data_IF_235102592344
#
_entry.id   IF_235102592344
#
_cell.length_a   1.000
_cell.length_b   1.000
_cell.length_c   1.000
_cell.angle_alpha   90.00
_cell.angle_beta   90.00
_cell.angle_gamma   90.00
#
_symmetry.space_group_name_H-M   'P 1'
#
loop_
_entity.id
_entity.type
_entity.pdbx_description
1 polymer ?
#
# COMPACT_ATOMS: atom_id res chain seq x y z
N UNK A 1 -3.54 8.85 -23.98
CA UNK A 1 -3.28 7.88 -22.79
C UNK A 1 -3.92 6.49 -22.92
N UNK A 2 -3.39 5.68 -22.38
CA UNK A 2 -4.01 4.03 -22.58
C UNK A 2 -4.33 4.06 -20.55
N UNK A 3 -5.45 4.26 -20.63
CA UNK A 3 -5.81 3.70 -19.30
C UNK A 3 -5.62 2.66 -17.86
N UNK A 4 -6.03 2.28 -17.31
CA UNK A 4 -5.98 1.13 -16.35
C UNK A 4 -7.21 0.65 -16.56
N UNK A 5 -8.00 -0.39 -17.28
CA UNK A 5 -9.10 -0.88 -17.42
C UNK A 5 -9.58 -1.42 -15.51
N UNK A 6 -10.26 -2.13 -15.06
CA UNK A 6 -10.73 -2.71 -14.19
C UNK A 6 -10.24 -3.86 -14.23
N UNK A 7 -10.65 -4.62 -15.32
CA UNK A 7 -10.42 -5.71 -15.86
C UNK A 7 -8.55 -6.38 -16.06
N UNK A 8 -7.84 -5.43 -15.48
CA UNK A 8 -6.32 -5.49 -15.63
C UNK A 8 -6.01 -5.39 -13.80
N UNK A 9 -6.99 -4.62 -13.26
CA UNK A 9 -7.03 -5.19 -12.08
C UNK A 9 -7.09 -6.23 -11.15
N UNK A 10 -8.46 -6.98 -11.96
CA UNK A 10 -8.95 -8.44 -12.15
C UNK A 10 -9.13 -9.01 -11.68
N UNK A 11 -7.98 -9.47 -13.30
CA UNK A 11 -7.21 -10.50 -13.76
C UNK A 11 -5.92 -10.68 -13.12
N UNK A 12 -5.19 -10.17 -12.44
CA UNK A 12 -4.10 -9.83 -11.33
C UNK A 12 -4.43 -10.50 -10.26
N UNK A 13 -5.70 -10.68 -9.76
CA UNK A 13 -5.68 -10.95 -8.30
C UNK A 13 -5.62 -12.61 -7.92
N UNK A 14 -5.56 -13.03 -6.89
CA UNK A 14 -5.30 -14.42 -6.31
C UNK A 14 -6.78 -15.14 -6.27
N UNK A 15 -7.58 -14.16 -6.03
CA UNK A 15 -9.24 -14.12 -6.59
C UNK A 15 -9.87 -13.53 -7.64
N UNK A 16 -10.49 -14.40 -8.62
CA UNK A 16 -11.25 -13.67 -9.54
C UNK A 16 -12.34 -12.90 -9.27
N UNK A 17 -12.37 -11.68 -9.90
CA UNK A 17 -13.79 -11.09 -10.25
C UNK A 17 -14.00 -10.31 -11.39
N UNK A 18 -15.34 -12.08 -11.92
CA UNK A 18 -15.48 -11.23 -13.30
C UNK A 18 -15.76 -10.42 -14.04
N UNK A 19 -15.48 -9.93 -15.16
CA UNK A 19 -15.49 -8.30 -15.40
C UNK A 19 -16.31 -8.07 -16.37
N UNK A 20 -17.58 -8.28 -16.43
CA UNK A 20 -18.70 -8.31 -17.79
C UNK A 20 -18.84 -6.58 -18.49
N UNK A 21 -18.70 -6.38 -19.64
CA UNK A 21 -18.27 -5.55 -20.74
C UNK A 21 -17.82 -5.39 -21.48
N UNK A 22 -18.14 -4.30 -22.89
CA UNK A 22 -17.41 -4.40 -23.92
C UNK A 22 -15.87 -4.44 -23.86
N UNK A 23 -15.38 -5.58 -24.63
CA UNK A 23 -14.15 -5.16 -25.08
C UNK A 23 -13.31 -4.56 -25.27
N UNK A 24 -12.89 -3.25 -25.10
CA UNK A 24 -11.99 -2.84 -26.01
C UNK A 24 -10.97 -3.85 -26.87
N UNK A 25 -11.58 -3.81 -27.43
CA UNK A 25 -10.64 -4.60 -28.84
C UNK A 25 -9.26 -3.62 -29.28
N UNK A 26 -8.21 -3.76 -29.04
CA UNK A 26 -7.30 -4.16 -29.77
C UNK A 26 -5.47 -4.02 -29.37
N UNK A 27 -5.04 -5.13 -29.00
CA UNK A 27 -3.09 -5.11 -29.37
C UNK A 27 -2.89 -4.87 -28.18
N UNK A 28 -3.48 -4.74 -27.07
CA UNK A 28 -3.17 -4.12 -25.62
C UNK A 28 -2.51 -5.91 -24.49
N UNK A 29 -2.58 -6.85 -25.18
CA UNK A 29 -3.05 -7.82 -24.30
C UNK A 29 -1.34 -8.49 -23.96
N UNK A 30 -0.40 -9.35 -25.02
CA UNK A 30 1.16 -9.19 -24.20
C UNK A 30 1.98 -8.13 -23.74
N UNK A 31 1.84 -7.50 -23.73
CA UNK A 31 3.20 -6.49 -23.70
C UNK A 31 2.62 -5.38 -22.27
N UNK A 32 1.16 -5.18 -22.09
CA UNK A 32 1.11 -4.91 -21.03
C UNK A 32 1.36 -5.93 -19.84
N UNK A 33 1.07 -7.33 -20.08
CA UNK A 33 0.89 -8.52 -18.84
C UNK A 33 2.01 -8.19 -18.39
N UNK A 34 3.31 -8.40 -19.80
CA UNK A 34 4.59 -8.15 -19.17
C UNK A 34 5.46 -7.22 -18.45
N UNK A 35 4.78 -6.20 -18.58
CA UNK A 35 4.85 -4.59 -18.02
C UNK A 35 4.61 -5.04 -16.61
N UNK A 36 3.53 -4.98 -15.97
CA UNK A 36 2.60 -5.71 -14.84
C UNK A 36 3.30 -6.54 -14.34
N UNK A 37 3.47 -7.74 -15.10
CA UNK A 37 4.33 -8.99 -14.37
C UNK A 37 6.04 -8.44 -13.54
N UNK A 38 6.44 -7.16 -14.41
CA UNK A 38 8.09 -6.91 -14.42
C UNK A 38 7.66 -5.72 -13.01
N UNK A 39 6.64 -5.34 -12.43
CA UNK A 39 6.41 -4.79 -11.17
C UNK A 39 5.99 -3.01 -11.71
N UNK A 40 5.90 -2.48 -12.68
CA UNK A 40 5.10 -1.40 -13.28
C UNK A 40 6.08 -0.40 -13.22
N UNK A 41 5.60 0.96 -13.57
CA UNK A 41 6.87 2.05 -13.81
C UNK A 41 7.72 2.00 -12.44
N UNK A 42 8.97 2.39 -12.67
CA UNK A 42 9.89 2.63 -11.36
C UNK A 42 10.09 4.00 -11.06
N UNK A 43 9.62 4.45 -10.47
CA UNK A 43 10.16 5.99 -10.18
C UNK A 43 11.46 5.42 -9.52
N UNK A 44 12.62 6.34 -9.32
CA UNK A 44 13.65 6.53 -8.56
C UNK A 44 13.34 6.26 -7.12
N UNK A 45 13.74 5.36 -6.54
CA UNK A 45 13.96 4.89 -5.16
C UNK A 45 14.59 6.20 -4.17
N UNK A 46 13.82 7.27 -3.95
CA UNK A 46 14.55 8.65 -3.67
C UNK A 46 15.28 8.23 -1.70
N UNK A 47 16.48 8.94 -1.94
CA UNK A 47 17.56 8.49 -0.70
C UNK A 47 16.49 8.98 0.56
N UNK A 48 16.37 8.42 1.47
CA UNK A 48 15.61 8.50 2.59
C UNK A 48 16.46 9.64 3.16
N UNK A 49 15.67 10.97 3.55
CA UNK A 49 16.32 11.53 4.57
C UNK A 49 16.07 10.64 5.91
N UNK A 50 17.26 11.21 6.78
CA UNK A 50 17.12 10.71 8.29
C UNK A 50 16.09 10.89 8.83
N UNK A 51 14.66 11.94 8.83
CA UNK A 51 13.91 11.95 8.86
C UNK A 51 12.89 10.93 8.71
N UNK A 52 12.63 10.67 7.09
CA UNK A 52 11.92 9.95 6.71
C UNK A 52 12.37 8.27 7.41
N UNK A 53 13.48 8.08 7.40
CA UNK A 53 13.94 7.13 8.16
C UNK A 53 13.91 6.47 9.59
N UNK A 54 13.52 7.43 10.44
CA UNK A 54 12.83 7.39 11.65
C UNK A 54 11.42 7.13 11.62
N UNK A 55 11.09 7.84 10.67
CA UNK A 55 9.38 8.00 10.94
C UNK A 55 8.78 6.44 9.98
N UNK A 56 9.59 5.84 8.96
CA UNK A 56 9.01 4.58 8.26
C UNK A 56 9.57 3.57 9.48
N UNK A 57 10.60 3.47 10.56
CA UNK A 57 10.68 2.80 11.25
C UNK A 57 9.54 2.74 12.36
N UNK A 58 8.99 3.70 12.66
CA UNK A 58 7.78 4.07 13.96
C UNK A 58 6.65 3.83 12.94
N UNK A 59 6.68 3.65 11.32
CA UNK A 59 5.22 2.63 10.58
C UNK A 59 5.58 1.43 11.17
N UNK A 60 6.36 0.55 10.64
CA UNK A 60 6.84 -0.46 11.56
C UNK A 60 6.40 -0.95 12.53
N UNK A 61 7.17 -0.05 13.61
CA UNK A 61 6.61 -0.48 15.35
C UNK A 61 4.62 -0.09 15.04
N UNK A 62 4.05 0.58 14.97
CA UNK A 62 2.74 0.17 14.59
C UNK A 62 2.46 -1.13 14.16
N UNK A 63 2.92 -1.40 13.07
CA UNK A 63 2.51 -2.79 12.72
C UNK A 63 2.62 -3.92 13.73
N UNK A 64 3.55 -3.38 14.40
CA UNK A 64 4.59 -4.67 15.77
C UNK A 64 2.79 -4.49 16.94
N UNK A 65 2.62 -3.42 16.93
CA UNK A 65 1.64 -3.01 17.91
C UNK A 65 0.38 -3.58 17.40
N UNK A 66 -0.13 -3.57 16.07
CA UNK A 66 -1.02 -4.34 15.47
C UNK A 66 -1.37 -5.79 15.66
N UNK A 67 0.19 -6.33 15.79
CA UNK A 67 -0.19 -8.14 16.41
C UNK A 67 -0.13 -8.08 17.68
N UNK A 68 0.40 -7.15 18.33
CA UNK A 68 -0.37 -7.30 19.77
C UNK A 68 -1.73 -7.21 20.21
N UNK A 69 -2.19 -6.37 19.42
CA UNK A 69 -3.45 -6.10 19.30
C UNK A 69 -4.32 -7.01 18.78
N UNK A 70 -4.17 -8.26 18.12
CA UNK A 70 -4.65 -9.10 17.56
C UNK A 70 -5.35 -9.12 16.45
N UNK A 71 -4.53 -8.01 15.41
CA UNK A 71 -4.79 -7.96 14.17
C UNK A 71 -3.57 -8.65 13.32
N UNK A 72 -4.06 -8.35 12.01
CA UNK A 72 -2.60 -8.66 10.85
C UNK A 72 -0.93 -7.11 11.22
N UNK A 73 0.15 -7.94 10.25
CA UNK A 73 1.05 -7.29 10.98
C UNK A 73 1.15 -5.87 9.81
N UNK A 74 0.28 -4.83 10.20
CA UNK A 74 0.58 -3.56 9.22
C UNK A 74 0.49 -2.60 10.07
N UNK A 75 1.19 -1.48 10.05
CA UNK A 75 1.39 -0.02 10.11
C UNK A 75 1.02 0.80 9.18
N UNK A 76 0.77 2.02 9.52
CA UNK A 76 0.68 3.35 9.26
C UNK A 76 1.06 4.46 9.79
N UNK A 77 1.64 5.58 9.35
CA UNK A 77 1.53 6.84 10.02
C UNK A 77 1.47 7.72 8.46
N UNK A 78 0.63 9.21 9.58
CA UNK A 78 1.10 10.31 8.73
C UNK A 78 1.52 11.42 9.64
N UNK A 79 2.97 12.11 8.92
CA UNK A 79 3.53 13.21 9.34
C UNK A 79 2.96 14.31 8.59
N UNK A 80 3.94 15.91 9.34
CA UNK A 80 3.41 17.28 8.56
C UNK A 80 5.39 17.15 8.00
N UNK A 81 5.44 18.54 7.51
CA UNK A 81 6.54 18.35 6.72
C UNK A 81 7.62 18.66 7.61
N UNK A 82 7.03 19.30 9.09
CA UNK A 82 8.40 19.58 10.02
C UNK A 82 8.66 18.11 10.67
N UNK A 83 8.21 17.04 10.26
CA UNK A 83 8.32 15.57 11.15
C UNK A 83 7.43 15.31 12.21
N UNK A 84 6.44 16.03 12.94
CA UNK A 84 5.62 15.82 13.54
C UNK A 84 4.48 14.23 13.03
N UNK A 85 4.72 13.32 14.11
CA UNK A 85 3.06 12.22 14.06
C UNK A 85 1.88 13.22 14.06
N UNK A 86 1.14 13.24 13.05
CA UNK A 86 -0.17 13.82 12.87
C UNK A 86 -1.15 12.73 13.68
N UNK A 87 -0.87 11.62 13.04
CA UNK A 87 -1.96 10.41 12.72
C UNK A 87 -1.33 9.37 12.67
N UNK A 88 -1.67 7.90 13.52
CA UNK A 88 -0.83 6.36 13.41
C UNK A 88 -2.60 5.55 13.36
N UNK A 89 -2.09 4.70 12.04
CA UNK A 89 -3.09 3.67 12.33
C UNK A 89 -2.80 2.31 12.13
N UNK A 90 -3.44 1.42 12.51
CA UNK A 90 -3.14 -0.02 12.82
C UNK A 90 -4.15 -0.62 11.70
N UNK A 91 -3.39 -1.66 11.33
CA UNK A 91 -4.71 -2.80 10.47
C UNK A 91 -5.79 -3.43 11.85
N UNK A 92 -6.80 -3.18 11.59
CA UNK A 92 -8.18 -3.70 12.51
C UNK A 92 -9.02 -4.69 11.54
N UNK A 93 -8.22 -5.12 10.93
CA UNK A 93 -8.97 -6.65 10.08
C UNK A 93 -10.20 -7.11 10.96
N UNK A 94 -9.19 -7.96 11.80
CA UNK A 94 -9.69 -9.12 12.72
C UNK A 94 -10.61 -8.21 13.76
N UNK A 95 -10.02 -7.37 14.65
CA UNK A 95 -10.49 -6.58 15.70
C UNK A 95 -12.19 -6.13 15.00
N UNK A 96 -12.06 -5.56 14.66
CA UNK A 96 -12.81 -4.32 13.55
C UNK A 96 -13.85 -5.49 12.91
N UNK A 97 -13.71 -6.53 12.47
CA UNK A 97 -14.23 -7.45 11.94
C UNK A 97 -15.00 -7.02 10.14
N UNK A 98 -14.14 -6.69 9.75
CA UNK A 98 -13.79 -5.81 8.03
C UNK A 98 -12.47 -5.79 7.52
N UNK A 99 -12.60 -6.95 6.30
CA UNK A 99 -11.43 -6.62 5.42
C UNK A 99 -10.87 -5.46 4.85
N UNK A 100 -11.84 -4.59 4.73
CA UNK A 100 -11.63 -3.13 4.54
C UNK A 100 -10.63 -2.90 5.59
N UNK A 101 -10.42 -3.12 6.74
CA UNK A 101 -9.79 -2.14 7.55
C UNK A 101 -8.25 -2.43 7.49
N UNK A 102 -7.60 -1.92 6.51
CA UNK A 102 -6.53 -1.92 6.21
C UNK A 102 -5.42 -0.82 6.94
N UNK A 103 -4.32 -0.29 7.73
CA UNK A 103 -3.81 0.40 8.14
C UNK A 103 -4.08 2.01 7.42
N UNK A 104 -3.36 1.63 6.20
CA UNK A 104 -3.27 3.01 5.57
C UNK A 104 -5.23 3.47 5.34
N UNK A 105 -5.80 2.53 5.18
CA UNK A 105 -7.29 2.84 4.67
C UNK A 105 -7.93 3.41 6.04
N UNK A 106 -7.57 2.94 7.47
CA UNK A 106 -8.29 3.52 8.39
C UNK A 106 -7.54 4.71 8.83
N UNK A 107 -6.32 5.10 8.37
CA UNK A 107 -5.16 6.35 8.18
C UNK A 107 -5.92 7.42 7.45
N UNK A 108 -5.96 6.72 5.93
CA UNK A 108 -6.90 7.95 5.36
C UNK A 108 -7.99 8.44 5.45
N UNK A 109 -8.98 7.46 6.21
CA UNK A 109 -10.38 7.56 6.47
C UNK A 109 -10.03 8.49 8.32
N UNK A 110 -9.31 8.59 9.02
CA UNK A 110 -9.05 9.51 9.71
C UNK A 110 -8.52 10.98 9.17
N UNK A 111 -7.45 10.86 8.40
CA UNK A 111 -6.99 11.78 8.26
C UNK A 111 -8.34 12.70 7.51
N UNK A 112 -8.90 12.39 6.36
CA UNK A 112 -10.34 13.18 5.84
C UNK A 112 -11.23 13.74 6.79
N UNK A 113 -11.15 13.07 7.52
CA UNK A 113 -12.32 13.41 8.68
C UNK A 113 -11.56 14.49 10.04
N UNK A 114 -10.26 14.66 9.90
CA UNK A 114 -9.72 15.22 11.24
C UNK A 114 -9.02 16.63 10.64
N UNK A 115 -8.71 16.53 9.22
CA UNK A 115 -7.82 17.11 8.78
C UNK A 115 -8.08 18.02 7.89
N UNK A 116 -7.74 19.27 7.36
CA UNK A 116 -7.79 19.99 6.11
C UNK A 116 -7.24 19.39 4.79
N UNK A 117 -7.83 19.24 3.72
CA UNK A 117 -7.08 19.47 2.69
C UNK A 117 -5.64 19.68 2.17
N UNK A 118 -5.58 20.52 2.93
CA UNK A 118 -3.80 21.62 3.00
C UNK A 118 -3.01 20.50 4.13
N UNK A 119 -3.26 20.38 4.83
CA UNK A 119 -2.76 19.38 5.90
C UNK A 119 -2.45 17.82 5.07
N UNK A 120 -3.44 17.41 4.61
CA UNK A 120 -2.83 16.09 4.38
C UNK A 120 -2.42 16.19 2.61
N UNK A 121 -2.77 17.30 1.91
CA UNK A 121 -1.69 17.41 0.80
C UNK A 121 -0.33 17.88 0.95
N UNK A 122 0.10 18.26 2.01
CA UNK A 122 1.78 18.92 2.59
C UNK A 122 2.47 17.68 3.34
N UNK A 123 1.17 16.99 3.85
CA UNK A 123 1.90 15.73 5.19
C UNK A 123 2.32 14.68 4.25
N UNK A 124 3.15 13.59 4.46
CA UNK A 124 3.91 12.29 4.08
C UNK A 124 3.43 11.23 4.74
N UNK A 125 2.65 10.50 4.49
CA UNK A 125 2.37 8.85 4.61
C UNK A 125 3.32 7.95 4.79
N UNK A 126 3.38 7.43 5.63
CA UNK A 126 4.63 6.05 6.18
C UNK A 126 3.87 4.86 6.47
N UNK A 127 4.37 3.32 5.85
CA UNK A 127 3.58 2.36 5.91
C UNK A 127 4.87 1.47 5.77
N UNK A 128 4.19 0.46 7.04
CA UNK A 128 5.16 -0.55 7.05
C UNK A 128 5.94 -1.50 5.43
N UNK A 129 4.61 -1.51 4.73
CA UNK A 129 4.28 -2.54 3.63
C UNK A 129 3.81 -1.46 1.93
N UNK A 130 3.92 -2.10 1.30
CA UNK A 130 3.42 -1.17 -0.17
C UNK A 130 2.24 -1.61 0.12
N UNK A 131 1.23 -0.20 -0.53
CA UNK A 131 -0.06 -0.41 -0.09
C UNK A 131 -0.75 -1.32 -1.13
N UNK A 132 -1.80 -1.91 -0.71
CA UNK A 132 -2.50 -2.47 -1.94
C UNK A 132 -3.89 -1.41 -2.92
N UNK A 133 -4.11 -2.65 -3.76
CA UNK A 133 -4.79 -1.12 -5.16
C UNK A 133 -5.77 -0.34 -4.16
N UNK A 134 -6.75 -1.07 -3.13
CA UNK A 134 -7.66 -0.11 -2.41
C UNK A 134 -6.97 0.98 -1.62
N UNK A 135 -5.47 0.23 -0.61
CA UNK A 135 -5.30 1.78 -0.25
C UNK A 135 -4.68 2.81 -1.03
N UNK A 136 -3.76 2.53 -2.31
CA UNK A 136 -3.54 2.89 -3.28
C UNK A 136 -4.89 4.09 -3.40
N UNK A 137 -6.03 3.60 -3.54
CA UNK A 137 -6.93 4.37 -4.52
C UNK A 137 -7.76 5.46 -3.31
N UNK A 138 -7.54 4.55 -2.00
CA UNK A 138 -7.82 5.49 -0.65
C UNK A 138 -7.16 6.87 -0.62
N UNK A 139 -5.57 6.95 -0.81
CA UNK A 139 -4.40 7.61 -0.71
C UNK A 139 -4.77 9.03 -1.95
N UNK A 140 -4.90 8.27 -2.81
CA UNK A 140 -5.53 8.81 -4.47
C UNK A 140 -6.69 9.87 -3.99
N UNK A 141 -7.75 9.47 -3.39
CA UNK A 141 -8.93 10.26 -2.79
C UNK A 141 -9.09 11.41 -1.91
N UNK A 142 -8.26 10.87 -1.25
CA UNK A 142 -7.91 11.30 0.24
C UNK A 142 -7.27 12.75 -0.30
N UNK A 143 -6.48 12.90 -0.84
CA UNK A 143 -5.63 13.96 -1.60
C UNK A 143 -3.81 14.18 -1.49
N UNK A 144 -3.52 12.77 -0.60
CA UNK A 144 -2.37 13.09 -0.23
C UNK A 144 -1.39 12.94 -1.54
N UNK A 145 -0.03 13.63 -1.27
CA UNK A 145 0.57 13.84 -2.40
C UNK A 145 2.29 13.45 -2.41
N UNK A 146 2.44 12.50 -1.13
CA UNK A 146 3.46 11.84 -0.92
C UNK A 146 3.14 10.78 -0.29
N UNK A 147 4.02 9.45 -0.37
CA UNK A 147 4.08 8.10 0.45
C UNK A 147 5.15 7.51 0.74
N UNK A 148 5.86 7.25 1.34
CA UNK A 148 6.84 6.03 1.94
C UNK A 148 6.52 4.63 2.03
N UNK A 149 7.43 3.89 1.66
CA UNK A 149 6.91 2.10 2.18
C UNK A 149 8.25 1.65 3.13
N UNK A 150 7.83 0.28 3.35
CA UNK A 150 8.81 -0.01 4.22
C UNK A 150 9.18 -1.56 2.78
N UNK A 151 8.67 -2.61 3.13
CA UNK A 151 9.04 -3.72 2.32
C UNK A 151 7.54 -3.77 0.88
N UNK A 152 8.24 -4.38 0.20
CA UNK A 152 6.83 -4.41 -1.79
C UNK A 152 6.25 -5.35 -1.17
N UNK A 153 4.97 -5.27 -2.41
CA UNK A 153 3.82 -6.78 -1.86
C UNK A 153 4.69 -7.76 -2.52
N UNK A 154 5.81 -7.65 -3.37
CA UNK A 154 6.25 -8.64 -3.92
C UNK A 154 7.57 -9.22 -2.97
N UNK A 155 7.59 -8.92 -1.93
CA UNK A 155 8.71 -9.32 -0.75
C UNK A 155 7.72 -10.06 0.20
N UNK A 156 6.12 -9.32 0.19
CA UNK A 156 5.43 -9.81 1.26
C UNK A 156 4.69 -11.51 0.61
N UNK A 157 4.57 -11.17 -0.75
CA UNK A 157 4.53 -12.48 -1.37
C UNK A 157 4.84 -13.52 -0.91
N UNK A 158 6.34 -13.41 -1.04
CA UNK A 158 7.33 -14.71 -0.67
C UNK A 158 7.24 -15.44 0.82
N UNK A 159 7.02 -14.39 1.60
CA UNK A 159 6.85 -14.83 2.88
C UNK A 159 5.40 -15.51 3.01
N UNK A 160 4.09 -14.88 2.84
CA UNK A 160 3.15 -15.45 3.06
C UNK A 160 2.37 -16.47 2.09
N UNK A 161 3.29 -16.85 0.82
CA UNK A 161 2.11 -17.30 -0.25
C UNK A 161 1.01 -17.22 -0.70
N UNK A 162 0.40 -17.95 -0.84
CA UNK A 162 -0.81 -17.80 -0.89
C UNK A 162 -2.20 -17.95 0.22
N UNK A 163 -1.74 -17.10 1.52
CA UNK A 163 -2.25 -17.26 2.80
C UNK A 163 -4.06 -16.75 2.51
N UNK A 164 -4.74 -17.22 2.80
CA UNK A 164 -5.91 -17.06 2.89
C UNK A 164 -6.52 -15.81 3.63
N UNK A 165 -5.52 -15.48 4.87
CA UNK A 165 -5.71 -14.07 5.53
C UNK A 165 -4.97 -12.64 4.68
N UNK A 166 -4.01 -12.97 3.77
CA UNK A 166 -3.80 -12.00 2.68
C UNK A 166 -3.69 -12.30 1.59
N UNK A 167 -4.56 -12.50 0.66
CA UNK A 167 -5.10 -12.60 -0.95
C UNK A 167 -4.31 -11.50 -1.58
N UNK A 168 -2.88 -11.55 -2.05
CA UNK A 168 -1.96 -10.41 -2.67
C UNK A 168 -2.62 -9.97 -4.51
N UNK A 169 -2.55 -9.03 -4.48
CA UNK A 169 -2.53 -9.20 -6.19
C UNK A 169 -1.29 -9.08 -7.28
N UNK A 170 -1.25 -9.90 -7.65
CA UNK A 170 0.10 -10.43 -8.16
C UNK A 170 0.16 -8.99 -9.39
N UNK A 171 1.16 -8.53 -9.22
CA UNK A 171 1.62 -7.74 -10.00
C UNK A 171 1.22 -6.22 -10.20
N UNK A 172 -0.16 -5.49 -9.34
CA UNK A 172 -0.21 -4.28 -9.20
C UNK A 172 -0.05 -3.68 -7.92
N UNK A 173 1.12 -3.06 -8.23
CA UNK A 173 2.02 -2.39 -7.29
C UNK A 173 1.00 -0.93 -6.73
N UNK A 174 1.35 -0.53 -5.59
CA UNK A 174 0.99 1.02 -5.51
C UNK A 174 1.15 2.00 -6.33
N UNK A 175 2.14 1.87 -7.38
CA UNK A 175 2.46 2.63 -8.13
C UNK A 175 1.47 2.61 -9.67
N UNK A 176 1.17 1.35 -10.01
CA UNK A 176 0.35 1.39 -10.77
C UNK A 176 -0.93 2.21 -10.88
N UNK A 177 -1.89 2.34 -9.27
CA UNK A 177 -2.95 2.38 -9.26
C UNK A 177 -2.59 4.14 -8.85
N UNK A 178 -1.38 4.48 -8.53
CA UNK A 178 -1.44 5.79 -8.18
C UNK A 178 -1.26 6.69 -9.32
N UNK A 179 -0.40 6.19 -10.23
CA UNK A 179 0.36 6.82 -11.54
C UNK A 179 -0.89 6.74 -12.80
N UNK A 180 -1.65 6.26 -12.12
CA UNK A 180 -2.81 5.84 -13.40
C UNK A 180 -4.20 7.49 -13.31
N UNK A 181 -3.73 7.73 -12.26
CA UNK A 181 -4.54 9.35 -11.60
C UNK A 181 -3.96 10.76 -12.70
N UNK A 182 -5.29 11.55 -12.33
CA UNK A 182 -4.48 13.10 -13.19
C UNK A 182 -3.55 13.87 -12.20
N UNK A 183 -3.73 13.42 -10.63
CA UNK A 183 -2.57 13.92 -9.64
C UNK A 183 -1.29 13.21 -9.75
N UNK A 184 -0.71 13.63 -9.80
CA UNK A 184 1.15 13.00 -9.09
C UNK A 184 1.19 12.60 -8.05
N UNK A 185 1.57 11.60 -7.35
CA UNK A 185 1.65 11.05 -5.56
C UNK A 185 3.35 10.29 -6.35
N UNK A 186 4.26 11.51 -5.00
CA UNK A 186 5.23 11.14 -5.23
C UNK A 186 5.44 9.57 -4.36
N UNK A 187 6.08 8.39 -4.72
CA UNK A 187 5.97 7.44 -4.21
C UNK A 187 7.79 6.62 -3.82
N UNK A 188 7.85 7.01 -2.95
CA UNK A 188 9.16 6.35 -2.07
C UNK A 188 8.87 4.54 -1.56
N UNK A 189 10.04 3.94 -2.17
CA UNK A 189 10.58 2.84 -1.75
C UNK A 189 10.63 1.42 -2.37
N UNK A 190 11.06 0.37 -2.36
CA UNK A 190 10.97 0.20 -0.74
C UNK A 190 12.29 0.53 0.21
N UNK A 191 12.04 0.79 1.08
CA UNK A 191 13.35 1.31 1.83
C UNK A 191 13.21 0.01 3.73
N UNK A 192 14.12 -0.12 4.50
CA UNK A 192 14.48 -0.43 5.25
C UNK A 192 13.53 -2.09 5.44
N UNK A 193 13.71 -2.70 4.16
CA UNK A 193 13.28 -4.54 3.93
C UNK A 193 13.08 -5.19 4.64
N UNK A 194 14.72 -5.34 5.78
CA UNK A 194 15.24 -6.10 6.69
C UNK A 194 14.71 -5.79 8.02
N UNK A 195 14.10 -4.44 8.37
CA UNK A 195 13.63 -4.26 9.28
C UNK A 195 11.76 -4.57 9.21
N UNK A 196 11.50 -3.99 8.46
CA UNK A 196 10.02 -4.46 7.77
C UNK A 196 9.92 -5.91 7.97
N UNK A 197 10.51 -6.59 7.49
CA UNK A 197 9.81 -8.24 6.76
C UNK A 197 9.96 -9.19 8.42
N UNK A 198 10.63 -8.60 9.33
CA UNK A 198 11.12 -9.57 10.41
C UNK A 198 9.46 -10.04 11.40
N UNK A 199 8.78 -8.56 11.34
CA UNK A 199 7.54 -9.04 12.27
C UNK A 199 6.46 -9.82 11.05
N UNK A 200 6.75 -9.83 9.82
CA UNK A 200 6.16 -10.86 8.46
C UNK A 200 6.31 -12.23 9.05
N UNK A 201 7.89 -12.22 8.75
CA UNK A 201 8.77 -13.66 9.26
C UNK A 201 7.96 -14.41 10.84
N UNK A 202 7.96 -13.48 11.66
CA UNK A 202 7.25 -14.07 12.88
C UNK A 202 5.86 -14.40 12.69
N UNK A 203 5.06 -13.50 12.95
CA UNK A 203 3.49 -13.43 12.15
C UNK A 203 2.90 -14.32 10.96
N UNK A 204 3.56 -14.84 10.07
CA UNK A 204 2.90 -15.98 9.40
C UNK A 204 4.02 -16.96 9.48
N UNK A 205 5.23 -17.10 10.32
CA UNK A 205 6.06 -18.13 10.35
C UNK A 205 4.76 -18.78 11.66
N UNK A 206 3.66 -18.61 12.67
CA UNK A 206 3.07 -19.00 13.48
C UNK A 206 1.85 -19.17 13.24
N UNK A 207 0.89 -18.87 12.54
CA UNK A 207 0.14 -18.35 12.46
C UNK A 207 -0.99 -19.23 10.76
N UNK A 208 0.14 -20.07 10.42
CA UNK A 208 -0.31 -20.88 9.71
C UNK A 208 -1.41 -21.98 9.38
#
# INVERSE_FOLDING_TARGET
>A
MRGVGCRNIFDTGQRYIEVSGPHLVEEASAVHIAFWAAGGPQDPTLELSPHDEALLRRAIDVATRSVANGNLPFGALLADPDGNVLLEAENSDITGKSTLNHAETNLMRLAVSNLTAEQIATATLYTSCEPCAMCSGSMYWGGLNRMVYGMSEHHLLKITGAHHLNPTMRGVGCRNVLHSGQRRIEVSGPHLIEEASQIHHHYWGTHT
#
